data_IF_257290234470
#
_entry.id   IF_257290234470
#
_cell.length_a   1.000
_cell.length_b   1.000
_cell.length_c   1.000
_cell.angle_alpha   90.00
_cell.angle_beta   90.00
_cell.angle_gamma   90.00
#
_symmetry.space_group_name_H-M   'P 1'
#
loop_
_entity.id
_entity.type
_entity.pdbx_description
1 polymer ?
#
# COMPACT_ATOMS: atom_id res chain seq x y z
N UNK A 1 -4.10 -58.63 59.84
CA UNK A 1 -2.51 -58.52 59.78
C UNK A 1 -2.83 -59.01 58.07
N UNK A 2 -2.64 -58.48 56.92
CA UNK A 2 -1.50 -56.53 56.77
C UNK A 2 -1.72 -56.83 55.12
N UNK A 3 -2.12 -55.92 54.96
CA UNK A 3 -3.30 -55.86 53.21
C UNK A 3 -1.67 -54.89 53.04
N UNK A 4 -0.73 -55.63 51.72
CA UNK A 4 0.40 -55.31 50.91
C UNK A 4 0.00 -54.57 49.79
N UNK A 5 -0.42 -53.13 49.47
CA UNK A 5 -0.98 -53.12 48.27
C UNK A 5 0.54 -51.48 47.96
N UNK A 6 1.19 -52.44 46.77
CA UNK A 6 2.08 -51.65 46.30
C UNK A 6 1.66 -51.29 44.61
N UNK A 7 1.65 -49.68 45.26
CA UNK A 7 1.34 -49.14 43.93
C UNK A 7 2.53 -48.92 43.07
N UNK A 8 2.15 -49.35 41.78
CA UNK A 8 2.91 -49.14 40.76
C UNK A 8 2.53 -47.81 39.74
N UNK A 9 3.16 -46.91 39.89
CA UNK A 9 3.64 -46.10 39.72
C UNK A 9 4.58 -45.92 37.84
N UNK A 10 3.45 -46.59 37.02
CA UNK A 10 3.75 -45.98 35.75
C UNK A 10 3.03 -45.06 35.39
N UNK A 11 3.30 -43.90 35.85
CA UNK A 11 2.63 -42.71 34.83
C UNK A 11 3.68 -42.47 33.88
N UNK A 12 3.10 -42.13 32.64
CA UNK A 12 4.01 -41.44 31.88
C UNK A 12 4.00 -40.44 31.90
N UNK A 13 5.37 -39.72 31.68
CA UNK A 13 6.05 -38.82 31.72
C UNK A 13 5.13 -38.02 30.89
N UNK A 14 5.05 -36.72 31.34
CA UNK A 14 4.52 -35.57 30.39
C UNK A 14 5.66 -35.02 28.87
N UNK A 15 5.26 -35.53 28.40
CA UNK A 15 6.63 -35.26 27.41
C UNK A 15 6.05 -33.65 27.11
N UNK A 16 7.21 -32.65 27.69
CA UNK A 16 7.35 -30.90 27.35
C UNK A 16 7.15 -30.93 25.60
N UNK A 17 5.71 -30.44 25.65
CA UNK A 17 5.62 -30.01 24.71
C UNK A 17 5.37 -28.39 24.18
N UNK A 18 7.18 -28.54 24.39
CA UNK A 18 7.42 -26.44 24.39
C UNK A 18 8.03 -25.95 23.14
N UNK A 19 8.23 -27.54 21.87
CA UNK A 19 8.77 -27.33 21.45
C UNK A 19 8.08 -26.52 19.89
N UNK A 20 6.43 -26.52 20.13
CA UNK A 20 5.99 -25.82 18.95
C UNK A 20 5.77 -24.62 18.95
N UNK A 21 6.13 -23.90 20.09
CA UNK A 21 5.72 -22.31 19.88
C UNK A 21 7.33 -21.69 19.37
N UNK A 22 8.11 -22.16 19.78
CA UNK A 22 9.96 -21.31 19.12
C UNK A 22 9.92 -21.10 17.61
N UNK A 23 9.23 -22.30 16.98
CA UNK A 23 8.89 -22.20 15.21
C UNK A 23 8.50 -20.79 14.70
N UNK A 24 7.02 -20.94 15.18
CA UNK A 24 6.05 -19.69 14.87
C UNK A 24 6.82 -18.46 15.69
N UNK A 25 7.08 -18.47 16.79
CA UNK A 25 8.03 -17.35 17.07
C UNK A 25 8.79 -16.23 16.13
N UNK A 26 9.76 -17.48 15.73
CA UNK A 26 10.61 -17.67 14.53
C UNK A 26 9.96 -17.13 13.19
N UNK A 27 9.52 -17.79 12.90
CA UNK A 27 8.66 -17.30 11.03
C UNK A 27 8.00 -16.09 11.93
N UNK A 28 7.37 -15.49 12.53
CA UNK A 28 6.48 -14.71 12.79
C UNK A 28 7.88 -13.50 13.35
N UNK A 29 8.91 -13.51 13.58
CA UNK A 29 10.16 -12.37 13.50
C UNK A 29 10.73 -12.34 12.12
N UNK A 30 10.93 -13.06 11.47
CA UNK A 30 11.20 -13.55 9.80
C UNK A 30 10.24 -12.29 9.08
N UNK A 31 9.13 -12.75 9.37
CA UNK A 31 7.93 -12.14 8.38
C UNK A 31 7.92 -10.98 8.76
N UNK A 32 7.76 -10.37 9.77
CA UNK A 32 7.87 -8.92 10.63
C UNK A 32 9.20 -8.34 9.50
N UNK A 33 10.23 -8.90 10.01
CA UNK A 33 11.06 -8.34 9.35
C UNK A 33 11.31 -8.12 7.70
N UNK A 34 10.63 -9.27 7.02
CA UNK A 34 10.59 -8.72 5.37
C UNK A 34 9.37 -8.12 5.15
N UNK A 35 8.26 -7.74 5.45
CA UNK A 35 7.21 -6.56 5.92
C UNK A 35 7.57 -5.57 6.43
N UNK A 36 8.69 -5.39 7.29
CA UNK A 36 9.22 -4.23 7.70
C UNK A 36 10.19 -3.31 6.58
N UNK A 37 11.34 -4.22 5.98
CA UNK A 37 12.22 -3.60 4.85
C UNK A 37 11.21 -3.35 3.38
N UNK A 38 9.88 -3.74 3.31
CA UNK A 38 9.09 -3.56 2.08
C UNK A 38 8.28 -2.68 2.11
N UNK A 39 7.96 -2.39 3.59
CA UNK A 39 7.45 -0.94 3.80
C UNK A 39 8.46 -0.03 3.91
N UNK A 40 9.14 -0.42 4.03
CA UNK A 40 10.28 0.74 4.47
C UNK A 40 10.62 1.46 2.85
N UNK A 41 10.96 0.47 2.11
CA UNK A 41 11.59 0.59 0.54
C UNK A 41 10.39 1.06 -0.09
N UNK A 42 8.79 1.14 0.21
CA UNK A 42 8.25 1.57 -0.79
C UNK A 42 7.96 3.02 0.06
N UNK A 43 8.09 3.29 0.55
CA UNK A 43 8.24 4.95 1.23
C UNK A 43 9.41 5.91 1.24
N UNK A 44 10.46 4.67 1.62
CA UNK A 44 11.81 5.52 1.08
C UNK A 44 12.10 6.13 -0.36
N UNK A 45 12.02 5.00 -1.04
CA UNK A 45 12.44 4.98 -2.34
C UNK A 45 11.85 6.12 -3.16
N UNK A 46 10.45 6.54 -2.88
CA UNK A 46 10.07 7.87 -3.71
C UNK A 46 10.32 8.83 -3.09
N UNK A 47 10.27 9.16 -1.67
CA UNK A 47 11.54 10.01 -0.94
C UNK A 47 12.82 10.23 -1.62
N UNK A 48 13.51 9.49 -1.75
CA UNK A 48 14.80 9.40 -2.45
C UNK A 48 15.68 10.34 -3.91
N UNK A 49 14.34 9.68 -4.88
CA UNK A 49 14.28 9.25 -6.18
C UNK A 49 13.62 10.90 -6.55
N UNK A 50 13.03 11.56 -5.57
CA UNK A 50 12.44 13.12 -5.84
C UNK A 50 11.07 12.56 -6.61
N UNK A 51 10.84 11.40 -6.68
CA UNK A 51 9.04 11.24 -7.57
C UNK A 51 8.02 11.50 -6.43
N UNK A 52 6.97 12.52 -7.17
CA UNK A 52 5.86 12.52 -6.43
C UNK A 52 4.68 11.70 -6.68
N UNK A 53 4.53 10.88 -5.44
CA UNK A 53 3.32 10.15 -5.62
C UNK A 53 2.19 11.11 -5.77
N UNK A 54 1.43 10.32 -6.96
CA UNK A 54 -0.20 10.86 -7.01
C UNK A 54 -0.94 10.44 -6.24
N UNK A 55 -1.81 11.64 -5.13
CA UNK A 55 -2.62 11.21 -4.02
C UNK A 55 -3.90 10.83 -4.35
N UNK A 56 -4.48 11.38 -5.80
CA UNK A 56 -5.65 11.00 -6.38
C UNK A 56 -5.38 11.19 -7.79
N UNK A 57 -5.86 10.32 -8.33
CA UNK A 57 -6.65 10.52 -9.87
C UNK A 57 -7.99 10.78 -10.14
N UNK A 58 -8.38 11.39 -10.72
CA UNK A 58 -10.03 11.82 -11.14
C UNK A 58 -9.94 11.49 -12.68
N UNK A 59 -10.79 10.54 -13.21
CA UNK A 59 -11.11 11.19 -14.44
C UNK A 59 -13.03 11.62 -14.74
N UNK A 60 -12.83 13.06 -15.78
CA UNK A 60 -13.80 13.70 -15.92
C UNK A 60 -14.28 13.40 -17.36
N UNK A 61 -15.67 12.82 -17.23
CA UNK A 61 -15.48 12.39 -18.71
C UNK A 61 -16.52 13.99 -19.42
N UNK A 62 -16.60 13.81 -20.61
CA UNK A 62 -17.13 14.77 -21.27
C UNK A 62 -18.70 15.15 -21.14
N UNK A 63 -18.77 16.90 -20.55
CA UNK A 63 -20.76 16.70 -19.72
C UNK A 63 -20.39 16.92 -18.69
N UNK A 64 -19.52 16.16 -17.83
CA UNK A 64 -19.48 16.26 -16.55
C UNK A 64 -18.48 17.85 -15.79
N UNK A 65 -19.82 18.56 -15.08
CA UNK A 65 -19.53 19.93 -14.52
C UNK A 65 -18.11 19.54 -13.83
N UNK A 66 -17.34 19.75 -13.88
CA UNK A 66 -15.93 20.27 -12.86
C UNK A 66 -15.19 21.25 -12.97
N UNK A 67 -15.22 21.84 -12.24
CA UNK A 67 -14.80 23.15 -12.04
C UNK A 67 -13.54 23.17 -11.19
N UNK A 68 -12.48 23.18 -11.99
CA UNK A 68 -11.05 23.64 -11.05
C UNK A 68 -11.04 25.31 -10.86
N UNK A 69 -9.87 25.81 -9.73
CA UNK A 69 -9.73 27.31 -9.64
C UNK A 69 -8.82 27.66 -10.63
N UNK A 70 -8.09 27.10 -11.10
CA UNK A 70 -6.61 26.99 -11.93
C UNK A 70 -7.12 26.76 -13.73
N UNK A 71 -8.30 25.85 -13.92
CA UNK A 71 -8.30 25.51 -15.26
C UNK A 71 -9.98 25.46 -15.50
N UNK A 72 -11.13 26.08 -15.00
CA UNK A 72 -12.20 25.94 -14.88
C UNK A 72 -13.13 25.05 -15.56
N UNK A 73 -14.15 24.69 -16.01
CA UNK A 73 -14.78 23.81 -16.32
C UNK A 73 -14.31 22.95 -17.17
N UNK A 74 -13.81 21.28 -16.77
CA UNK A 74 -13.33 20.32 -17.25
C UNK A 74 -14.18 19.71 -18.28
N UNK A 75 -15.42 19.70 -17.54
CA UNK A 75 -16.42 18.53 -18.34
C UNK A 75 -16.66 19.28 -19.53
N UNK A 76 -16.65 21.03 -20.07
CA UNK A 76 -17.30 21.51 -21.26
C UNK A 76 -16.26 20.86 -22.61
N UNK A 77 -15.53 20.02 -22.11
CA UNK A 77 -14.93 20.05 -23.32
C UNK A 77 -15.43 18.51 -23.98
N UNK A 78 -14.87 18.84 -25.42
CA UNK A 78 -15.57 17.43 -25.76
C UNK A 78 -14.81 16.03 -25.57
N UNK A 79 -13.73 16.02 -25.00
CA UNK A 79 -12.68 15.42 -24.82
C UNK A 79 -12.72 14.55 -23.20
N UNK A 80 -12.52 13.83 -22.62
CA UNK A 80 -12.54 13.47 -21.35
C UNK A 80 -10.96 14.05 -21.04
N UNK A 81 -11.10 14.39 -19.67
CA UNK A 81 -10.00 15.14 -18.93
C UNK A 81 -9.69 14.18 -17.56
N UNK A 82 -8.73 14.27 -17.42
CA UNK A 82 -7.79 13.99 -16.33
C UNK A 82 -7.74 14.60 -14.76
N UNK A 83 -7.34 14.39 -14.21
CA UNK A 83 -7.43 15.56 -13.12
C UNK A 83 -6.83 14.44 -11.89
N UNK A 84 -5.25 15.25 -12.09
CA UNK A 84 -4.09 14.06 -11.33
C UNK A 84 -3.95 15.26 -10.15
N UNK A 85 -4.08 14.88 -8.83
CA UNK A 85 -3.57 15.22 -7.66
C UNK A 85 -2.32 15.10 -6.86
N UNK A 86 -1.16 15.88 -7.24
CA UNK A 86 0.26 15.21 -6.44
C UNK A 86 0.44 16.21 -5.08
N UNK A 87 1.39 15.61 -3.98
CA UNK A 87 1.57 16.17 -3.23
C UNK A 87 3.16 16.22 -3.52
N UNK A 88 3.00 17.55 -3.10
CA UNK A 88 4.88 18.05 -2.91
C UNK A 88 5.34 17.84 -1.95
N UNK A 89 5.33 17.76 -0.54
CA UNK A 89 5.68 17.59 0.99
C UNK A 89 5.39 19.17 1.37
N UNK A 90 4.41 20.10 0.51
CA UNK A 90 3.95 21.09 1.45
C UNK A 90 3.21 21.93 0.92
N UNK A 91 2.34 21.29 0.02
CA UNK A 91 0.76 21.58 -0.63
C UNK A 91 0.78 20.58 -1.42
N UNK A 92 -0.77 20.34 -1.99
CA UNK A 92 -1.12 19.70 -2.98
C UNK A 92 -1.25 20.55 -4.19
N UNK A 93 -0.76 20.20 -5.07
CA UNK A 93 -1.33 20.52 -6.49
C UNK A 93 -1.37 19.74 -7.78
N UNK A 94 -2.63 20.41 -8.24
CA UNK A 94 -3.28 20.07 -9.28
C UNK A 94 -2.52 20.19 -10.52
N UNK A 95 -2.63 19.23 -11.83
CA UNK A 95 -2.32 19.04 -12.96
C UNK A 95 -3.64 18.56 -13.63
N UNK A 96 -3.51 18.88 -15.18
CA UNK A 96 -4.69 18.67 -16.20
C UNK A 96 -3.74 17.87 -16.92
N UNK A 97 -4.28 16.64 -17.56
CA UNK A 97 -4.15 15.94 -18.45
C UNK A 97 -5.18 15.89 -18.90
N UNK A 98 -5.06 15.40 -21.45
CA UNK A 98 -6.03 14.97 -21.95
C UNK A 98 -6.08 13.60 -21.61
N UNK A 99 -7.53 12.96 -21.57
CA UNK A 99 -7.38 11.67 -21.23
C UNK A 99 -7.06 11.08 -22.52
N UNK A 100 -6.78 9.69 -22.77
CA UNK A 100 -6.47 9.19 -23.65
C UNK A 100 -6.38 7.71 -23.58
N UNK A 101 -6.89 6.65 -23.96
CA UNK A 101 -7.17 5.40 -23.30
C UNK A 101 -5.42 4.40 -24.29
N UNK A 102 -5.05 4.96 -24.91
CA UNK A 102 -4.21 4.47 -26.23
C UNK A 102 -2.70 5.26 -25.80
N UNK A 103 -2.60 6.47 -25.05
CA UNK A 103 -1.70 7.21 -24.78
C UNK A 103 -1.18 7.67 -26.07
N UNK A 104 -1.56 7.86 -26.71
CA UNK A 104 -1.32 8.64 -28.05
C UNK A 104 -2.89 10.38 -27.65
N UNK A 105 -1.25 11.38 -27.62
CA UNK A 105 -1.52 12.69 -27.75
C UNK A 105 -2.73 12.92 -26.15
N UNK A 106 -2.50 11.95 -25.01
CA UNK A 106 -2.89 12.12 -23.83
C UNK A 106 -2.40 11.40 -23.18
N UNK A 107 -3.05 11.05 -21.78
CA UNK A 107 -2.61 10.19 -20.89
C UNK A 107 -3.63 9.12 -20.36
N UNK A 108 -3.47 8.30 -19.74
CA UNK A 108 -4.85 6.69 -19.69
C UNK A 108 -4.30 6.72 -18.49
N UNK A 109 -3.34 7.35 -17.23
CA UNK A 109 -3.40 7.49 -15.98
C UNK A 109 -2.06 8.49 -15.81
N UNK A 110 -2.39 9.01 -14.28
CA UNK A 110 -1.45 10.18 -14.05
C UNK A 110 0.23 10.01 -13.94
N UNK A 111 0.75 10.09 -14.68
CA UNK A 111 2.04 9.97 -14.55
C UNK A 111 2.76 10.82 -13.00
N UNK A 112 3.79 9.57 -12.42
CA UNK A 112 4.54 10.09 -11.79
C UNK A 112 5.46 11.01 -12.05
N UNK A 113 5.52 12.16 -11.21
CA UNK A 113 6.33 13.50 -11.71
C UNK A 113 7.52 13.67 -11.08
N UNK A 114 8.62 13.72 -11.58
CA UNK A 114 9.57 14.13 -10.63
C UNK A 114 9.38 16.16 -10.23
N UNK A 115 9.99 15.75 -8.66
CA UNK A 115 10.38 17.04 -8.12
C UNK A 115 12.06 17.62 -8.71
N UNK A 116 11.18 19.12 -9.46
CA UNK A 116 12.49 19.60 -9.62
C UNK A 116 12.76 20.58 -8.48
#
# INVERSE_FOLDING_TARGET
MHFDYEPRSDDPAAENDEDGASGIKTTLKVVAVVVGTIALGVVLTPALTGYQPVVSQRLISPGQTYITKEYGDLGANSRGSLVCTYFTGRRFVQRFYWHSRENLFGKANCPLILRD
#
